data_IF_886868314596
#
_entry.id   IF_886868314596
#
_cell.length_a   1.000
_cell.length_b   1.000
_cell.length_c   1.000
_cell.angle_alpha   90.00
_cell.angle_beta   90.00
_cell.angle_gamma   90.00
#
_symmetry.space_group_name_H-M   'P 1'
#
loop_
_entity.id
_entity.type
_entity.pdbx_description
1 polymer ?
#
# COMPACT_ATOMS: atom_id res chain seq x y z
N UNK A 1 -25.83 1.73 5.40
CA UNK A 1 -24.58 1.17 4.90
C UNK A 1 -24.00 2.09 5.70
N UNK A 2 -22.94 0.88 6.93
CA UNK A 2 -22.32 1.88 7.42
C UNK A 2 -21.15 1.74 6.62
N UNK A 3 -20.05 2.91 6.95
CA UNK A 3 -19.13 3.04 6.80
C UNK A 3 -17.89 3.40 7.40
N UNK A 4 -16.42 2.41 7.41
CA UNK A 4 -15.63 2.33 8.42
C UNK A 4 -14.47 2.70 7.39
N UNK A 5 -13.21 3.50 8.38
CA UNK A 5 -11.96 3.72 8.32
C UNK A 5 -11.11 2.20 8.30
N UNK A 6 -10.62 2.28 6.40
CA UNK A 6 -9.88 1.23 6.18
C UNK A 6 -8.61 1.47 7.55
N UNK A 7 -7.44 2.27 7.52
CA UNK A 7 -6.36 2.67 7.70
C UNK A 7 -6.70 3.10 9.04
N UNK A 8 -5.60 2.94 9.78
CA UNK A 8 -5.53 3.46 11.13
C UNK A 8 -4.29 5.03 11.41
N UNK A 9 -4.77 5.32 12.43
CA UNK A 9 -4.02 6.63 12.76
C UNK A 9 -3.00 6.27 14.10
N UNK A 10 -2.20 7.00 13.94
CA UNK A 10 -1.65 8.24 13.50
C UNK A 10 -1.02 8.44 11.96
N UNK A 11 -0.22 7.81 11.14
CA UNK A 11 0.14 7.65 9.85
C UNK A 11 -0.86 8.16 8.65
N UNK A 12 -0.08 8.40 7.77
CA UNK A 12 -1.30 8.95 6.69
C UNK A 12 -0.75 7.77 5.78
N UNK A 13 -2.04 6.69 5.05
CA UNK A 13 -1.99 5.67 4.34
C UNK A 13 -2.75 5.89 2.76
N UNK A 14 -1.85 5.57 1.36
CA UNK A 14 -2.22 5.94 1.01
C UNK A 14 -1.82 4.87 -0.76
N UNK A 15 -2.52 4.32 -1.74
CA UNK A 15 -2.03 2.96 -2.91
C UNK A 15 -1.86 4.01 -3.77
N UNK A 16 -2.64 4.61 -4.84
CA UNK A 16 -1.74 5.51 -5.84
C UNK A 16 -2.74 5.48 -6.86
N UNK A 17 -2.27 4.79 -8.01
CA UNK A 17 -2.67 4.88 -9.32
C UNK A 17 -3.76 4.28 -9.45
N UNK A 18 -4.75 5.41 -10.40
CA UNK A 18 -5.80 4.78 -10.51
C UNK A 18 -6.45 3.92 -11.06
N UNK A 19 -7.30 2.29 -11.23
CA UNK A 19 -7.41 1.40 -12.35
C UNK A 19 -6.30 0.01 -11.90
N UNK A 20 -5.75 0.30 -11.05
CA UNK A 20 -4.97 -0.47 -9.91
C UNK A 20 -5.73 -1.51 -8.74
N UNK A 21 -5.83 -2.42 -8.71
CA UNK A 21 -6.81 -2.87 -7.90
C UNK A 21 -5.76 -3.57 -6.53
N UNK A 22 -6.25 -3.05 -5.21
CA UNK A 22 -5.25 -2.80 -4.12
C UNK A 22 -4.88 -4.32 -3.35
N UNK A 23 -6.87 -5.08 -3.42
CA UNK A 23 -6.56 -6.01 -2.83
C UNK A 23 -6.26 -6.89 -3.24
N UNK A 24 -5.87 -8.25 -2.65
CA UNK A 24 -5.31 -9.22 -3.01
C UNK A 24 -6.58 -10.03 -3.79
N UNK A 25 -6.67 -11.67 -3.85
CA UNK A 25 -7.18 -12.02 -4.28
C UNK A 25 -8.47 -12.96 -3.33
N UNK A 26 -8.22 -13.10 -2.13
CA UNK A 26 -8.83 -13.09 -0.86
C UNK A 26 -9.81 -11.65 -0.44
N UNK A 27 -9.55 -10.54 -0.74
CA UNK A 27 -9.64 -9.64 0.40
C UNK A 27 -9.63 -9.49 1.47
N UNK A 28 -8.55 -9.74 1.65
CA UNK A 28 -8.01 -9.97 3.33
C UNK A 28 -7.37 -8.80 3.13
N UNK A 29 -6.32 -8.63 2.54
CA UNK A 29 -5.28 -7.28 2.34
C UNK A 29 -4.67 -6.30 1.47
N UNK A 30 -4.93 -5.24 1.87
CA UNK A 30 -5.04 -4.23 1.06
C UNK A 30 -3.46 -3.43 0.72
N UNK A 31 -2.82 -3.65 -0.18
CA UNK A 31 -1.79 -2.85 -0.27
C UNK A 31 -1.78 -0.85 -0.35
N UNK A 32 -0.41 -0.83 0.47
CA UNK A 32 -0.68 0.84 1.12
C UNK A 32 0.90 1.18 1.11
N UNK A 33 0.53 2.26 0.35
CA UNK A 33 1.85 3.18 1.23
C UNK A 33 1.71 3.93 2.68
N UNK A 34 2.55 4.05 3.40
CA UNK A 34 2.44 4.43 4.90
C UNK A 34 3.63 5.82 4.64
N UNK A 35 2.98 7.16 4.89
CA UNK A 35 3.96 8.30 5.47
C UNK A 35 3.89 8.84 6.56
N UNK A 36 4.32 9.47 7.53
CA UNK A 36 4.42 10.58 8.19
C UNK A 36 4.02 11.87 7.84
N UNK A 37 3.65 12.25 6.57
CA UNK A 37 3.39 13.47 6.01
C UNK A 37 2.42 13.35 4.85
N UNK A 38 1.23 14.71 4.27
CA UNK A 38 0.65 14.16 3.50
C UNK A 38 0.32 15.50 2.73
N UNK A 39 1.05 16.36 3.63
CA UNK A 39 1.00 18.01 3.26
C UNK A 39 1.87 18.27 2.24
N UNK A 40 2.54 17.98 1.86
CA UNK A 40 3.74 18.34 0.86
C UNK A 40 3.68 17.54 -0.71
N UNK A 41 4.55 17.57 -1.72
CA UNK A 41 5.39 16.88 -2.48
C UNK A 41 5.92 16.11 -2.02
N UNK A 42 6.64 14.42 -2.35
CA UNK A 42 7.67 14.13 -1.55
C UNK A 42 9.36 15.04 -1.73
N UNK A 43 10.01 15.25 -1.08
CA UNK A 43 11.46 15.32 -1.05
C UNK A 43 12.21 14.28 -0.85
N UNK A 44 13.55 14.80 -1.18
CA UNK A 44 14.49 13.50 -1.68
C UNK A 44 14.60 12.62 -0.25
N UNK A 45 14.55 12.93 1.21
CA UNK A 45 14.60 12.47 1.97
C UNK A 45 13.42 11.75 2.85
N UNK A 46 12.51 11.89 1.96
CA UNK A 46 10.93 11.12 2.35
C UNK A 46 10.84 9.86 1.94
N UNK A 47 10.07 9.13 2.84
CA UNK A 47 10.60 7.65 2.53
C UNK A 47 9.06 7.06 2.82
N UNK A 48 8.30 6.53 2.18
CA UNK A 48 7.29 5.40 2.28
C UNK A 48 7.27 4.37 2.52
N UNK A 49 6.65 3.83 3.45
CA UNK A 49 6.73 2.58 3.93
C UNK A 49 5.65 1.47 2.78
N UNK A 50 6.08 0.27 2.46
CA UNK A 50 5.65 -0.11 1.40
C UNK A 50 5.13 -1.56 2.45
N UNK A 51 3.39 -1.80 2.09
CA UNK A 51 2.83 -2.85 3.47
C UNK A 51 1.25 -3.30 2.79
N UNK A 52 0.39 -3.52 3.65
CA UNK A 52 -0.20 -4.36 3.56
C UNK A 52 -1.08 -3.65 4.95
N UNK A 53 -2.35 -3.03 4.92
CA UNK A 53 -3.52 -3.37 6.03
C UNK A 53 -4.33 -4.32 5.79
N UNK A 54 -4.67 -5.44 6.96
CA UNK A 54 -5.46 -6.51 7.45
C UNK A 54 -6.77 -5.61 7.21
N UNK A 55 -7.82 -6.42 6.73
CA UNK A 55 -9.27 -5.50 6.49
C UNK A 55 -9.64 -5.18 7.69
N UNK A 56 -10.05 -6.94 8.78
CA UNK A 56 -10.57 -6.89 9.85
C UNK A 56 -10.36 -6.08 11.10
N UNK A 57 -8.55 -6.13 11.12
CA UNK A 57 -8.02 -5.56 12.29
C UNK A 57 -7.26 -4.23 12.01
N UNK A 58 -7.61 -3.83 10.83
CA UNK A 58 -7.32 -2.74 10.59
C UNK A 58 -5.53 -2.42 11.10
N UNK A 59 -4.84 -3.52 11.05
CA UNK A 59 -3.32 -3.98 11.18
C UNK A 59 -2.24 -3.51 10.10
N UNK A 60 -1.62 -2.39 9.98
CA UNK A 60 -0.83 -1.80 9.22
C UNK A 60 0.61 -3.21 9.28
N UNK A 61 0.86 -3.83 8.33
CA UNK A 61 1.86 -4.57 7.94
C UNK A 61 3.25 -4.15 7.28
N UNK A 62 4.27 -3.46 7.97
CA UNK A 62 5.35 -3.15 6.80
C UNK A 62 6.43 -4.34 6.01
N UNK A 63 6.42 -4.18 4.70
CA UNK A 63 7.89 -4.73 4.73
C UNK A 63 8.62 -4.27 3.65
N UNK A 64 8.87 -2.87 2.96
CA UNK A 64 9.87 -2.28 2.76
C UNK A 64 9.69 -0.75 3.06
N UNK A 65 10.54 0.11 2.18
CA UNK A 65 10.59 1.29 2.53
C UNK A 65 11.65 2.03 1.05
N UNK A 66 10.83 2.67 0.40
CA UNK A 66 10.63 3.31 -1.02
C UNK A 66 11.01 4.60 -0.48
N UNK A 67 11.89 5.15 -1.92
CA UNK A 67 12.02 6.53 -2.62
C UNK A 67 11.46 6.90 -3.37
N UNK A 68 11.24 5.99 -4.47
CA UNK A 68 9.97 6.04 -5.70
C UNK A 68 8.87 6.39 -5.41
N UNK A 69 8.24 7.23 -5.22
CA UNK A 69 6.98 7.71 -4.51
C UNK A 69 6.36 9.08 -5.28
N UNK A 70 5.46 9.17 -5.49
CA UNK A 70 4.59 10.38 -5.36
C UNK A 70 3.01 10.37 -4.86
N UNK A 71 2.41 11.03 -4.25
CA UNK A 71 1.42 10.94 -3.49
C UNK A 71 0.17 10.52 -4.32
N UNK A 72 -0.09 10.54 -5.82
CA UNK A 72 -0.39 10.60 -6.90
C UNK A 72 -1.02 9.25 -7.16
N UNK A 73 0.39 8.81 -7.78
CA UNK A 73 0.26 7.64 -8.21
C UNK A 73 0.85 6.46 -7.24
N UNK A 74 1.66 6.48 -6.21
CA UNK A 74 2.66 5.46 -5.34
C UNK A 74 3.55 5.54 -6.10
N UNK A 75 3.63 4.30 -5.63
CA UNK A 75 5.08 3.44 -6.14
C UNK A 75 4.91 2.41 -6.88
N UNK A 76 3.77 2.65 -7.77
CA UNK A 76 3.63 1.74 -8.69
C UNK A 76 3.25 0.03 -8.16
N UNK A 77 2.62 -0.13 -6.91
CA UNK A 77 2.33 -1.22 -6.44
C UNK A 77 1.46 -1.70 -6.79
N UNK A 78 1.74 -3.10 -7.48
CA UNK A 78 0.55 -4.22 -7.62
C UNK A 78 0.56 -5.38 -7.13
N UNK A 79 -0.54 -5.89 -7.25
CA UNK A 79 0.00 -7.88 -6.97
C UNK A 79 0.05 -8.01 -8.31
N UNK A 80 0.83 -8.97 -7.96
CA UNK A 80 1.54 -10.47 -8.88
C UNK A 80 0.42 -11.44 -9.42
N UNK A 81 -1.00 -11.22 -10.14
CA UNK A 81 -1.85 -12.35 -10.54
C UNK A 81 -0.56 -13.41 -11.39
N UNK A 82 0.00 -14.39 -10.90
CA UNK A 82 0.57 -15.45 -11.38
C UNK A 82 0.79 -16.43 -10.89
N UNK A 83 0.17 -17.60 -11.16
CA UNK A 83 0.29 -19.12 -10.96
C UNK A 83 1.90 -19.79 -11.06
N UNK A 84 2.57 -19.12 -10.54
CA UNK A 84 4.14 -19.25 -10.69
C UNK A 84 4.48 -20.11 -9.66
N UNK A 85 3.99 -19.82 -8.22
CA UNK A 85 3.91 -20.65 -7.48
C UNK A 85 2.59 -20.82 -6.44
N UNK A 86 2.29 -21.97 -6.38
CA UNK A 86 0.83 -22.01 -5.40
C UNK A 86 0.27 -21.98 -4.09
N UNK A 87 1.31 -21.28 -3.60
CA UNK A 87 2.04 -21.37 -2.11
C UNK A 87 2.17 -19.77 -1.51
N UNK A 88 2.12 -18.73 -2.60
CA UNK A 88 2.79 -17.20 -1.84
C UNK A 88 2.14 -16.36 -2.98
N UNK A 89 1.49 -15.15 -2.13
CA UNK A 89 1.51 -13.83 -2.75
C UNK A 89 2.80 -12.90 -2.66
N UNK A 90 2.53 -12.09 -4.26
CA UNK A 90 3.66 -11.63 -4.43
C UNK A 90 3.22 -10.40 -5.27
N UNK A 91 3.72 -8.90 -4.32
CA UNK A 91 3.47 -8.13 -5.23
C UNK A 91 4.84 -7.77 -5.56
N UNK A 92 4.92 -6.29 -6.56
CA UNK A 92 5.66 -5.21 -6.78
C UNK A 92 5.69 -3.53 -6.65
N UNK A 93 6.96 -2.97 -6.37
CA UNK A 93 6.47 -1.57 -6.05
C UNK A 93 8.35 -0.98 -7.08
N UNK A 94 7.90 0.19 -7.12
CA UNK A 94 9.25 0.55 -7.44
C UNK A 94 10.16 1.44 -6.51
N UNK A 95 11.51 0.77 -6.35
CA UNK A 95 12.31 1.51 -4.95
C UNK A 95 13.11 2.86 -5.62
#
# INVERSE_FOLDING_TARGET
MDIQRLSASPQHHFFGYYGINPWDDTTTYHLALETDFHTHRPLPEDRATVGLIHRETHAFIPHAKTAAFNLQQGSMLHWINGKHTADRAEFTFND
#
